data_IF_072129105896
#
_entry.id   IF_072129105896
#
_cell.length_a   1.000
_cell.length_b   1.000
_cell.length_c   1.000
_cell.angle_alpha   90.00
_cell.angle_beta   90.00
_cell.angle_gamma   90.00
#
_symmetry.space_group_name_H-M   'P 1'
#
loop_
_entity.id
_entity.type
_entity.pdbx_description
1 polymer ?
#
# COMPACT_ATOMS: atom_id res chain seq x y z
N UNK A 1 32.47 21.01 -18.90
CA UNK A 1 31.80 20.47 -17.88
C UNK A 1 32.35 19.26 -17.34
N UNK A 2 32.27 19.46 -15.68
CA UNK A 2 33.08 18.10 -15.12
C UNK A 2 31.78 17.39 -14.93
N UNK A 3 31.94 16.17 -14.88
CA UNK A 3 31.09 15.18 -14.56
C UNK A 3 31.24 14.91 -13.29
N UNK A 4 30.35 15.66 -12.35
CA UNK A 4 30.02 15.68 -11.24
C UNK A 4 29.90 13.96 -10.45
N UNK A 5 30.41 13.22 -10.37
CA UNK A 5 30.35 11.96 -9.37
C UNK A 5 28.48 12.01 -9.08
N UNK A 6 27.81 11.45 -9.22
CA UNK A 6 26.56 11.28 -8.83
C UNK A 6 26.45 11.18 -7.09
N UNK A 7 27.59 10.39 -6.98
CA UNK A 7 27.88 9.90 -5.53
C UNK A 7 28.43 10.75 -4.49
N UNK A 8 29.21 11.48 -5.16
CA UNK A 8 30.04 12.60 -4.60
C UNK A 8 29.06 14.53 -4.40
N UNK A 9 27.86 14.82 -5.43
CA UNK A 9 26.82 15.54 -5.35
C UNK A 9 25.73 15.05 -4.13
N UNK A 10 25.48 13.62 -4.06
CA UNK A 10 24.69 12.88 -3.00
C UNK A 10 25.63 12.82 -0.90
N UNK A 11 26.78 13.05 -1.18
CA UNK A 11 27.53 13.16 0.17
C UNK A 11 27.11 14.58 0.13
N UNK A 12 27.36 15.47 -0.41
CA UNK A 12 27.40 16.86 -0.22
C UNK A 12 26.17 17.41 0.31
N UNK A 13 25.01 17.00 -0.13
CA UNK A 13 23.82 16.94 -0.09
C UNK A 13 23.30 16.48 1.19
N UNK A 14 23.98 15.12 1.82
CA UNK A 14 23.88 14.96 2.89
C UNK A 14 24.09 15.80 3.93
N UNK A 15 25.75 16.09 3.53
CA UNK A 15 26.05 16.64 4.64
C UNK A 15 26.04 18.79 4.85
N UNK A 16 24.81 19.11 4.39
CA UNK A 16 24.42 20.29 4.05
C UNK A 16 23.08 20.36 4.35
N UNK A 17 22.56 18.93 4.73
CA UNK A 17 21.36 19.01 5.88
C UNK A 17 21.40 18.70 7.62
N UNK A 18 22.82 18.87 7.68
CA UNK A 18 22.87 18.19 9.16
C UNK A 18 22.00 19.42 10.25
N UNK A 19 21.30 20.02 10.11
CA UNK A 19 20.38 20.83 10.48
C UNK A 19 18.97 20.22 10.78
N UNK A 20 18.51 19.18 9.54
CA UNK A 20 17.18 18.59 9.40
C UNK A 20 17.51 17.26 8.70
N UNK A 21 17.36 16.03 9.46
CA UNK A 21 17.66 15.06 9.02
C UNK A 21 16.34 14.93 7.18
N UNK A 22 17.19 13.82 6.67
CA UNK A 22 16.51 13.77 5.47
C UNK A 22 15.37 12.71 5.66
N UNK A 23 14.00 13.13 5.16
CA UNK A 23 12.89 12.40 5.52
C UNK A 23 13.22 10.99 4.40
N UNK A 24 12.61 9.76 4.93
CA UNK A 24 12.13 8.42 4.14
C UNK A 24 11.97 8.96 2.80
N UNK A 25 10.84 9.37 2.01
CA UNK A 25 10.58 9.85 0.64
C UNK A 25 11.82 10.57 0.28
N UNK A 26 12.49 11.19 0.56
CA UNK A 26 14.38 11.90 0.35
C UNK A 26 14.94 11.18 -0.04
N UNK A 27 15.57 9.84 1.11
CA UNK A 27 16.11 8.97 0.87
C UNK A 27 16.23 7.66 -0.18
N UNK A 28 14.87 7.64 0.02
CA UNK A 28 14.33 6.76 -1.39
C UNK A 28 14.86 7.60 -2.75
N UNK A 29 14.09 8.67 -2.60
CA UNK A 29 14.09 9.53 -4.38
C UNK A 29 15.47 9.76 -4.46
N UNK A 30 16.82 9.74 -3.59
CA UNK A 30 17.95 10.00 -3.83
C UNK A 30 18.51 8.17 -4.12
N UNK A 31 18.24 7.28 -3.93
CA UNK A 31 18.28 6.32 -4.55
C UNK A 31 18.83 6.15 -6.02
N UNK A 32 19.77 5.46 -6.32
CA UNK A 32 20.02 5.41 -7.52
C UNK A 32 19.34 4.19 -8.51
N UNK A 33 19.05 4.12 -9.62
CA UNK A 33 18.54 2.93 -10.54
C UNK A 33 16.87 3.37 -11.17
N UNK A 34 16.60 2.32 -12.18
CA UNK A 34 15.03 2.70 -13.06
C UNK A 34 13.81 2.72 -11.75
N UNK A 35 13.78 1.67 -10.75
CA UNK A 35 12.93 2.06 -9.61
C UNK A 35 12.75 3.53 -9.42
N UNK A 36 13.35 4.44 -9.00
CA UNK A 36 13.31 5.68 -8.39
C UNK A 36 12.12 6.09 -9.91
N UNK A 37 12.70 6.00 -10.71
CA UNK A 37 11.69 6.87 -11.84
C UNK A 37 9.82 6.21 -11.54
N UNK A 38 10.21 4.67 -11.62
CA UNK A 38 8.93 4.08 -11.46
C UNK A 38 7.82 4.98 -10.07
N UNK A 39 8.89 5.09 -9.03
CA UNK A 39 7.86 5.60 -7.71
C UNK A 39 7.65 6.86 -8.41
N UNK A 40 8.56 7.73 -9.27
CA UNK A 40 8.03 9.24 -9.85
C UNK A 40 7.00 9.09 -10.39
N UNK A 41 6.64 8.04 -11.51
CA UNK A 41 5.36 7.96 -12.49
C UNK A 41 3.94 7.23 -11.47
N UNK A 42 4.49 6.68 -10.59
CA UNK A 42 3.13 6.00 -9.53
C UNK A 42 2.74 7.41 -8.53
N UNK A 43 3.79 8.24 -7.89
CA UNK A 43 3.73 9.46 -7.48
C UNK A 43 3.11 10.37 -7.91
N UNK A 44 3.02 10.66 -9.43
CA UNK A 44 2.54 11.35 -10.26
C UNK A 44 1.18 11.43 -10.36
N UNK A 45 0.55 10.12 -10.35
CA UNK A 45 -0.73 9.11 -10.52
C UNK A 45 -1.77 10.21 -9.76
N UNK A 46 -3.15 10.59 -10.91
CA UNK A 46 -3.73 11.13 -10.36
C UNK A 46 -4.74 10.76 -8.91
N UNK A 47 -4.79 9.46 -8.63
CA UNK A 47 -5.12 9.06 -7.29
C UNK A 47 -4.61 9.50 -6.26
N UNK A 48 -2.81 9.18 -6.52
CA UNK A 48 -2.19 9.32 -5.29
C UNK A 48 -1.98 11.31 -5.10
N UNK A 49 -2.05 12.10 -6.14
CA UNK A 49 -1.83 13.30 -6.20
C UNK A 49 -2.99 14.25 -6.53
N UNK A 50 -4.42 13.75 -6.59
CA UNK A 50 -5.37 14.54 -6.46
C UNK A 50 -6.70 13.55 -5.36
N UNK A 51 -6.69 12.67 -5.61
CA UNK A 51 -7.61 11.84 -4.93
C UNK A 51 -6.98 11.48 -3.23
N UNK A 52 -6.14 11.78 -2.95
CA UNK A 52 -5.28 11.65 -1.30
C UNK A 52 -5.11 12.95 -0.49
N UNK A 53 -5.33 12.99 0.41
CA UNK A 53 -4.96 14.30 1.04
C UNK A 53 -3.58 14.09 1.68
N UNK A 54 -3.05 12.93 1.24
CA UNK A 54 -1.63 12.65 2.35
C UNK A 54 -0.46 13.84 1.97
N UNK A 55 -0.08 14.27 2.76
CA UNK A 55 1.33 15.50 2.75
C UNK A 55 2.27 14.88 1.64
N UNK A 56 2.69 15.40 0.59
CA UNK A 56 3.37 15.81 -0.72
C UNK A 56 4.57 16.32 -0.43
N UNK A 57 4.50 17.16 0.41
CA UNK A 57 6.17 18.10 0.85
C UNK A 57 7.04 16.66 1.13
N UNK A 58 8.55 17.47 0.66
CA UNK A 58 9.49 16.52 1.06
C UNK A 58 9.01 15.06 0.58
N UNK A 59 8.58 14.49 -0.58
CA UNK A 59 8.33 13.07 -0.85
C UNK A 59 7.47 12.83 -0.20
N UNK A 60 6.74 13.00 0.87
CA UNK A 60 6.23 12.22 1.70
C UNK A 60 4.87 11.26 1.22
N UNK A 61 4.87 11.09 -0.57
CA UNK A 61 4.22 10.16 -0.83
C UNK A 61 5.34 8.88 -1.22
N UNK A 62 5.84 8.92 -0.99
CA UNK A 62 7.07 8.05 -1.93
C UNK A 62 7.13 7.30 -1.35
N UNK A 63 7.12 6.99 0.38
CA UNK A 63 7.16 5.51 1.38
C UNK A 63 5.98 4.86 0.92
N UNK A 64 4.75 5.55 0.51
CA UNK A 64 3.49 4.79 0.41
C UNK A 64 3.79 3.99 -1.46
N UNK A 65 4.12 4.68 -2.29
CA UNK A 65 4.50 4.26 -3.65
C UNK A 65 5.12 3.13 -3.44
N UNK A 66 6.66 3.41 -2.51
CA UNK A 66 7.64 1.59 -2.66
C UNK A 66 6.55 1.08 -1.90
N UNK A 67 6.01 1.27 -1.00
CA UNK A 67 5.36 0.18 -0.03
C UNK A 67 4.16 -0.58 -1.43
N UNK A 68 3.54 0.30 -2.02
CA UNK A 68 2.68 -0.45 -3.22
C UNK A 68 3.97 -1.53 -3.88
N UNK A 69 4.71 -0.73 -4.77
CA UNK A 69 5.58 -1.47 -5.04
C UNK A 69 5.88 -2.70 -4.57
N UNK A 70 6.63 -3.17 -3.19
CA UNK A 70 6.89 -4.15 -2.23
C UNK A 70 6.00 -5.09 -1.94
N UNK A 71 4.83 -4.58 -1.66
CA UNK A 71 3.22 -5.44 -1.85
C UNK A 71 2.71 -6.18 -2.92
N UNK A 72 3.01 -5.73 -3.95
CA UNK A 72 3.06 -6.01 -5.59
C UNK A 72 3.54 -7.26 -5.36
N UNK A 73 4.90 -7.62 -5.29
CA UNK A 73 6.26 -8.44 -5.50
C UNK A 73 6.32 -9.58 -3.98
N UNK A 74 5.51 -9.02 -2.85
CA UNK A 74 5.81 -9.84 -1.26
C UNK A 74 4.59 -10.06 -1.01
N UNK A 75 3.26 -9.34 -1.20
CA UNK A 75 2.38 -8.97 -0.54
C UNK A 75 2.32 -8.58 0.77
N UNK A 76 1.62 -8.87 2.21
CA UNK A 76 1.44 -8.39 3.36
C UNK A 76 2.54 -8.24 4.11
N UNK A 77 4.00 -8.71 3.94
CA UNK A 77 5.29 -8.56 4.67
C UNK A 77 5.59 -7.62 5.29
N UNK A 78 6.08 -7.31 6.08
CA UNK A 78 7.12 -6.53 6.94
C UNK A 78 7.43 -5.50 5.69
N UNK A 79 6.98 -3.80 6.35
CA UNK A 79 7.79 -3.02 4.99
C UNK A 79 7.81 -1.30 5.98
N UNK A 80 8.98 -1.58 7.06
CA UNK A 80 9.45 -0.62 7.24
C UNK A 80 10.51 -0.08 6.54
N UNK A 81 11.25 1.18 6.92
CA UNK A 81 12.14 1.57 6.15
C UNK A 81 13.14 0.81 5.87
N UNK A 82 14.23 0.14 6.43
CA UNK A 82 14.87 -0.92 6.06
C UNK A 82 14.65 -1.80 5.32
N UNK A 83 13.45 -2.33 5.29
CA UNK A 83 13.02 -3.44 4.30
C UNK A 83 12.51 -2.59 2.95
N UNK A 84 11.98 -1.49 3.16
CA UNK A 84 12.23 -0.71 1.88
C UNK A 84 13.51 -0.20 1.37
N UNK A 85 14.76 -0.22 2.02
CA UNK A 85 15.81 0.30 1.34
C UNK A 85 16.92 -1.04 0.66
N UNK A 86 16.43 -2.15 1.68
CA UNK A 86 16.86 -3.76 0.71
C UNK A 86 15.91 -3.63 -0.35
N UNK A 87 14.93 -3.47 -0.42
CA UNK A 87 13.75 -3.37 -1.83
C UNK A 87 14.52 -2.89 -3.08
N UNK A 88 14.53 -1.55 -2.63
CA UNK A 88 15.38 -0.67 -3.96
C UNK A 88 17.00 -0.96 -4.21
N UNK A 89 17.72 -1.85 -3.59
CA UNK A 89 19.05 -2.49 -4.24
C UNK A 89 19.01 -3.34 -4.55
N UNK A 90 17.82 -4.36 -3.77
CA UNK A 90 18.35 -5.76 -4.72
C UNK A 90 17.18 -5.63 -5.94
N UNK A 91 16.30 -4.71 -6.05
CA UNK A 91 15.39 -4.63 -7.31
C UNK A 91 15.87 -2.98 -8.18
N UNK A 92 16.66 -2.25 -8.04
CA UNK A 92 17.48 -1.23 -8.59
C UNK A 92 16.63 -1.05 -9.96
N UNK A 93 16.65 -1.83 -10.86
CA UNK A 93 16.64 -2.21 -12.07
C UNK A 93 15.20 -2.55 -12.49
N UNK A 94 14.04 -2.24 -11.66
CA UNK A 94 13.06 -2.89 -12.02
C UNK A 94 12.19 -1.77 -12.90
N UNK A 95 11.73 -1.91 -14.09
CA UNK A 95 11.10 -0.81 -14.90
C UNK A 95 9.98 -0.89 -15.30
N UNK A 96 9.12 -0.48 -15.85
CA UNK A 96 7.53 -0.27 -16.61
C UNK A 96 6.93 -1.63 -17.15
N UNK A 97 7.75 -2.71 -17.55
CA UNK A 97 7.81 -3.82 -17.84
C UNK A 97 7.32 -4.59 -16.82
N UNK A 98 7.75 -4.25 -15.48
CA UNK A 98 7.61 -5.26 -14.52
C UNK A 98 6.40 -5.77 -14.50
N UNK A 99 5.79 -6.80 -14.28
CA UNK A 99 4.49 -7.17 -13.32
C UNK A 99 4.12 -6.21 -11.90
N UNK A 100 4.78 -6.07 -11.49
CA UNK A 100 4.76 -5.41 -10.09
C UNK A 100 4.11 -4.16 -10.39
N UNK A 101 4.88 -3.62 -11.52
CA UNK A 101 4.43 -2.05 -11.74
C UNK A 101 3.46 -2.03 -12.58
N UNK A 102 2.87 -2.70 -13.06
CA UNK A 102 1.77 -2.71 -14.52
C UNK A 102 0.56 -2.88 -12.82
N UNK A 103 0.73 -3.71 -12.13
CA UNK A 103 -0.14 -4.08 -11.26
C UNK A 103 -0.13 -3.38 -10.30
N UNK A 104 0.42 -2.43 -9.75
CA UNK A 104 0.46 -0.94 -9.31
C UNK A 104 -0.31 -0.22 -10.03
N UNK A 105 0.54 -0.12 -10.91
CA UNK A 105 -0.59 0.80 -11.96
C UNK A 105 -2.22 0.35 -12.50
N UNK A 106 -2.50 -0.77 -12.34
CA UNK A 106 -3.92 -1.27 -12.49
C UNK A 106 -4.74 -0.84 -10.97
N UNK A 107 -3.98 -1.34 -9.88
CA UNK A 107 -4.88 -0.44 -8.74
C UNK A 107 -4.95 0.85 -8.66
N UNK A 108 -3.90 0.86 -8.99
CA UNK A 108 -4.54 2.77 -8.96
C UNK A 108 -5.16 3.60 -9.99
N UNK A 109 -4.95 3.02 -11.31
CA UNK A 109 -6.32 2.90 -12.28
C UNK A 109 -7.68 2.74 -11.34
N UNK A 110 -8.01 1.79 -10.90
CA UNK A 110 -8.93 1.54 -10.59
C UNK A 110 -9.35 2.48 -9.51
N UNK A 111 -8.79 2.33 -8.31
CA UNK A 111 -8.73 3.33 -7.17
C UNK A 111 -9.20 5.05 -7.92
N UNK A 112 -8.19 5.78 -8.92
CA UNK A 112 -8.81 6.87 -9.13
C UNK A 112 -10.42 7.04 -9.47
N UNK A 113 -10.97 5.60 -10.39
CA UNK A 113 -12.53 5.91 -10.49
C UNK A 113 -13.21 5.43 -9.32
N UNK A 114 -12.80 4.82 -8.32
CA UNK A 114 -13.35 4.43 -7.45
C UNK A 114 -13.70 6.20 -6.24
N UNK A 115 -12.50 7.22 -6.51
CA UNK A 115 -12.41 8.13 -5.81
C UNK A 115 -12.30 9.18 -6.59
N UNK A 116 -13.03 9.50 -7.49
CA UNK A 116 -13.18 10.74 -8.89
C UNK A 116 -12.71 12.05 -7.77
N UNK A 117 -11.93 12.86 -8.36
CA UNK A 117 -11.15 14.13 -8.83
C UNK A 117 -12.59 14.89 -8.09
N UNK A 118 -12.81 15.10 -6.70
CA UNK A 118 -13.82 15.93 -6.10
C UNK A 118 -13.30 17.23 -5.48
N UNK A 119 -13.03 18.19 -5.43
CA UNK A 119 -12.33 19.21 -4.56
C UNK A 119 -13.31 19.35 -3.16
N UNK A 120 -12.04 19.02 -2.62
CA UNK A 120 -12.59 19.55 -0.89
C UNK A 120 -12.82 17.90 -0.38
N UNK A 121 -13.32 16.42 -0.45
CA UNK A 121 -13.47 15.71 -0.19
C UNK A 121 -13.00 14.35 0.51
N UNK A 122 -11.59 14.17 0.26
CA UNK A 122 -11.44 12.92 0.94
C UNK A 122 -10.43 12.59 2.15
N UNK A 123 -10.89 13.40 3.05
CA UNK A 123 -10.96 13.78 4.21
C UNK A 123 -10.33 12.45 5.34
N UNK A 124 -10.63 10.97 5.09
CA UNK A 124 -10.63 10.09 4.90
C UNK A 124 -9.61 9.27 3.87
N UNK A 125 -9.07 9.50 3.10
CA UNK A 125 -7.91 9.30 2.74
C UNK A 125 -6.83 10.24 2.87
N UNK A 126 -6.45 10.87 3.77
CA UNK A 126 -5.36 12.09 4.47
C UNK A 126 -4.50 10.97 4.72
N UNK A 127 -4.69 9.69 5.79
CA UNK A 127 -3.50 9.32 6.20
C UNK A 127 -2.65 8.29 5.51
N UNK A 128 -1.85 7.94 5.92
CA UNK A 128 -0.96 6.73 4.81
C UNK A 128 -1.24 5.10 5.09
N UNK A 129 -1.72 5.35 6.40
CA UNK A 129 -2.62 3.97 6.59
C UNK A 129 -3.54 4.04 5.87
N UNK A 130 -4.70 4.63 5.78
CA UNK A 130 -5.92 4.48 4.98
C UNK A 130 -5.65 4.13 3.50
N UNK A 131 -4.66 4.81 2.67
CA UNK A 131 -4.49 5.09 1.77
C UNK A 131 -3.50 3.55 1.19
N UNK A 132 -3.00 3.04 2.07
CA UNK A 132 -2.47 1.77 2.22
C UNK A 132 -3.56 0.99 2.17
N UNK A 133 -4.21 0.63 3.52
CA UNK A 133 -4.90 -0.36 3.80
C UNK A 133 -6.29 -0.64 2.59
N UNK A 134 -6.64 0.47 1.73
CA UNK A 134 -7.72 0.67 0.75
C UNK A 134 -6.82 0.17 -0.56
N UNK A 135 -5.57 0.63 -0.90
CA UNK A 135 -4.42 -0.08 -1.81
C UNK A 135 -4.69 -1.57 -1.81
N UNK A 136 -4.56 -1.90 -0.43
CA UNK A 136 -4.04 -3.61 -0.34
C UNK A 136 -5.24 -4.23 -0.39
N UNK A 137 -6.30 -3.53 0.02
CA UNK A 137 -7.72 -4.37 0.13
C UNK A 137 -7.81 -4.75 -1.39
N UNK A 138 -8.08 -3.33 -2.29
CA UNK A 138 -8.21 -3.46 -3.72
C UNK A 138 -7.25 -4.59 -4.23
N UNK A 139 -6.39 -4.56 -4.21
CA UNK A 139 -5.27 -5.43 -4.71
C UNK A 139 -5.50 -6.67 -4.18
N UNK A 140 -6.16 -7.34 -3.68
CA UNK A 140 -6.50 -8.48 -3.24
C UNK A 140 -7.41 -9.02 -3.23
N UNK A 141 -8.70 -7.80 -3.51
CA UNK A 141 -9.97 -8.49 -4.03
C UNK A 141 -9.92 -8.44 -5.93
N UNK A 142 -8.87 -7.42 -6.26
CA UNK A 142 -8.53 -7.89 -7.63
C UNK A 142 -7.99 -9.14 -8.24
N UNK A 143 -7.05 -9.47 -7.19
CA UNK A 143 -6.64 -11.19 -7.30
C UNK A 143 -7.89 -12.71 -7.39
N UNK A 144 -8.91 -12.21 -6.30
CA UNK A 144 -9.94 -13.15 -6.18
C UNK A 144 -11.22 -13.01 -6.45
N UNK A 145 -11.47 -11.61 -6.83
CA UNK A 145 -12.69 -11.63 -7.13
C UNK A 145 -13.28 -10.42 -8.20
N UNK A 146 -14.37 -10.66 -8.83
CA UNK A 146 -14.74 -9.72 -9.99
C UNK A 146 -15.15 -8.42 -9.01
N UNK A 147 -14.43 -7.53 -10.03
CA UNK A 147 -15.01 -6.34 -9.26
C UNK A 147 -15.42 -5.46 -10.46
N UNK A 148 -15.44 -5.73 -11.78
CA UNK A 148 -16.29 -4.63 -12.56
C UNK A 148 -17.36 -4.12 -12.39
N UNK A 149 -17.38 -2.79 -12.05
CA UNK A 149 -18.70 -1.88 -11.70
C UNK A 149 -18.88 -1.79 -10.42
N UNK A 150 -17.85 -1.82 -9.73
CA UNK A 150 -17.67 -1.81 -8.20
C UNK A 150 -17.17 -1.09 -7.19
N UNK A 151 -16.85 0.16 -8.61
CA UNK A 151 -16.39 1.43 -7.90
C UNK A 151 -17.12 2.50 -7.09
N UNK A 152 -18.36 2.69 -7.32
CA UNK A 152 -19.37 3.32 -6.40
C UNK A 152 -19.23 2.50 -5.25
N UNK A 153 -19.18 1.35 -5.02
CA UNK A 153 -19.54 0.39 -3.94
C UNK A 153 -18.78 0.21 -3.25
N UNK A 154 -17.46 0.36 -3.10
CA UNK A 154 -16.27 -0.03 -2.79
C UNK A 154 -15.84 1.82 -2.14
N UNK A 155 -15.99 2.82 -3.23
CA UNK A 155 -15.99 4.10 -2.46
C UNK A 155 -17.26 4.39 -1.60
N UNK A 156 -18.47 3.90 -1.78
CA UNK A 156 -19.61 4.22 -0.86
C UNK A 156 -18.58 3.56 0.81
N UNK A 157 -18.22 2.21 0.57
CA UNK A 157 -17.85 1.36 1.44
C UNK A 157 -17.10 1.76 2.37
N UNK A 158 -15.80 2.09 1.37
CA UNK A 158 -14.96 2.81 2.44
C UNK A 158 -14.96 4.14 3.19
N UNK A 159 -15.94 4.57 2.13
CA UNK A 159 -16.80 6.35 2.96
C UNK A 159 -16.99 5.61 4.61
N UNK A 160 -17.86 5.16 4.33
CA UNK A 160 -19.17 4.67 5.43
C UNK A 160 -18.19 3.72 6.84
N UNK A 161 -17.34 3.15 6.26
CA UNK A 161 -16.00 2.32 7.28
C UNK A 161 -15.37 3.33 8.05
N UNK A 162 -14.84 4.46 7.97
CA UNK A 162 -14.08 5.34 7.84
C UNK A 162 -15.04 6.21 8.72
N UNK A 163 -16.19 6.56 8.64
CA UNK A 163 -16.84 7.15 9.75
C UNK A 163 -17.21 6.10 10.88
N UNK A 164 -17.40 4.99 10.55
CA UNK A 164 -17.99 3.92 12.05
C UNK A 164 -16.40 4.06 12.31
N UNK A 165 -15.49 3.54 12.30
CA UNK A 165 -14.29 3.40 12.88
C UNK A 165 -13.71 4.82 13.31
N UNK A 166 -14.11 6.22 12.96
CA UNK A 166 -14.33 7.05 14.25
C UNK A 166 -15.33 7.60 14.88
N UNK A 167 -16.45 7.33 14.40
CA UNK A 167 -17.48 6.89 15.68
C UNK A 167 -17.06 6.11 17.30
N UNK A 168 -17.31 6.79 18.18
CA UNK A 168 -17.21 5.72 19.47
C UNK A 168 -18.44 4.81 19.60
N UNK A 169 -19.35 5.08 19.65
CA UNK A 169 -20.84 3.72 19.76
C UNK A 169 -20.50 2.79 18.88
N UNK A 170 -19.90 2.81 17.45
CA UNK A 170 -19.96 2.07 16.50
C UNK A 170 -18.58 1.07 17.04
N UNK A 171 -17.44 1.61 17.82
CA UNK A 171 -16.24 1.19 17.65
C UNK A 171 -16.50 0.37 19.14
N UNK A 172 -17.22 0.30 19.97
CA UNK A 172 -18.01 0.32 21.44
C UNK A 172 -18.94 -1.07 21.02
N UNK A 173 -19.68 -1.01 19.49
CA UNK A 173 -20.32 -2.29 19.04
C UNK A 173 -19.68 -3.35 18.53
N UNK A 174 -18.37 -3.00 18.01
CA UNK A 174 -17.90 -3.55 16.95
C UNK A 174 -16.77 -4.01 17.15
N UNK A 175 -15.70 -4.95 17.49
CA UNK A 175 -14.43 -5.25 17.80
C UNK A 175 -13.89 -4.99 16.49
N UNK A 176 -13.76 -5.06 15.29
CA UNK A 176 -13.41 -5.09 13.70
C UNK A 176 -13.16 -3.43 13.45
N UNK A 177 -14.19 -2.64 14.29
CA UNK A 177 -13.71 -1.02 14.16
C UNK A 177 -12.64 -0.67 15.31
N UNK A 178 -12.98 -1.32 16.19
CA UNK A 178 -11.84 -0.81 17.41
C UNK A 178 -10.65 -1.23 17.28
N UNK A 179 -10.43 -2.73 16.91
CA UNK A 179 -9.07 -2.82 16.30
C UNK A 179 -8.50 -2.32 15.12
N UNK A 180 -9.41 -1.48 14.16
CA UNK A 180 -8.84 -1.17 12.90
C UNK A 180 -8.15 0.01 13.64
N UNK A 181 -9.00 1.01 14.50
CA UNK A 181 -8.59 2.05 14.91
C UNK A 181 -7.34 2.27 15.61
N UNK A 182 -7.40 1.40 16.87
CA UNK A 182 -6.61 1.18 17.34
C UNK A 182 -4.77 0.96 16.45
N UNK A 183 -5.27 0.44 15.26
CA UNK A 183 -4.00 -0.14 14.50
C UNK A 183 -3.64 0.96 13.41
N UNK A 184 -4.62 1.90 13.30
CA UNK A 184 -4.63 2.88 12.27
C UNK A 184 -3.19 3.40 12.26
N UNK A 185 -2.74 3.95 13.42
CA UNK A 185 -1.75 4.50 13.72
C UNK A 185 -0.03 3.86 14.20
N UNK A 186 -0.66 2.71 13.66
CA UNK A 186 0.53 1.27 14.32
C UNK A 186 1.49 1.50 12.77
N UNK A 187 2.72 0.67 12.90
CA UNK A 187 3.72 0.51 12.13
C UNK A 187 3.26 -0.36 11.13
N UNK A 188 4.62 -0.34 10.47
CA UNK A 188 4.46 -1.63 9.00
C UNK A 188 4.53 -3.01 9.56
N UNK A 189 4.43 -3.23 10.49
CA UNK A 189 4.81 -4.50 10.49
C UNK A 189 3.68 -5.37 9.60
N UNK A 190 3.94 -6.66 9.04
CA UNK A 190 3.38 -8.03 8.61
C UNK A 190 1.93 -7.93 9.46
N UNK A 191 1.94 -8.32 10.65
CA UNK A 191 0.60 -8.39 11.56
C UNK A 191 -0.29 -7.46 11.12
N UNK A 192 0.62 -5.76 11.51
CA UNK A 192 -0.36 -4.68 11.15
C UNK A 192 -1.27 -4.39 9.83
N UNK A 193 -0.22 -4.78 8.97
CA UNK A 193 -0.86 -4.42 7.59
C UNK A 193 -1.96 -5.08 7.04
N UNK A 194 -1.44 -7.12 7.39
CA UNK A 194 -2.44 -8.01 6.92
C UNK A 194 -3.79 -7.72 8.00
N UNK A 195 -4.09 -7.31 9.27
CA UNK A 195 -5.10 -6.93 10.10
C UNK A 195 -6.06 -5.53 9.19
N UNK A 196 -5.11 -4.80 8.73
CA UNK A 196 -6.31 -3.40 8.31
C UNK A 196 -6.97 -3.91 6.96
N UNK A 197 -6.20 -4.60 6.69
CA UNK A 197 -6.44 -5.31 5.20
C UNK A 197 -7.45 -6.09 5.70
N UNK A 198 -6.95 -7.12 6.29
CA UNK A 198 -8.61 -8.38 6.15
C UNK A 198 -9.23 -8.05 6.80
N UNK A 199 -9.60 -6.82 7.94
CA UNK A 199 -10.83 -5.85 8.55
C UNK A 199 -11.34 -5.71 7.40
N UNK A 200 -10.83 -4.76 6.35
CA UNK A 200 -12.05 -3.92 5.25
C UNK A 200 -12.23 -5.33 4.52
N UNK A 201 -11.51 -6.15 4.00
CA UNK A 201 -12.23 -7.24 2.89
C UNK A 201 -12.86 -7.43 3.72
N UNK A 202 -13.20 -8.52 5.31
CA UNK A 202 -13.82 -8.94 5.78
C UNK A 202 -15.37 -8.07 5.58
N UNK A 203 -15.31 -7.24 6.34
CA UNK A 203 -16.33 -6.12 6.29
C UNK A 203 -17.13 -5.99 5.07
N UNK A 204 -16.19 -5.56 4.03
CA UNK A 204 -16.91 -5.36 2.42
C UNK A 204 -17.19 -6.59 2.28
N UNK A 205 -17.09 -7.72 2.00
CA UNK A 205 -17.45 -9.13 1.43
C UNK A 205 -18.72 -9.01 2.22
N UNK A 206 -18.32 -9.37 3.65
CA UNK A 206 -19.93 -9.65 4.35
C UNK A 206 -21.35 -8.69 4.31
N UNK A 207 -21.14 -7.81 3.40
CA UNK A 207 -21.81 -7.03 3.40
C UNK A 207 -22.41 -7.03 2.01
N UNK A 208 -21.38 -7.14 1.08
CA UNK A 208 -21.35 -7.24 -0.53
C UNK A 208 -21.21 -8.35 -1.28
N UNK A 209 -21.74 -9.37 -1.45
CA UNK A 209 -21.11 -10.80 -2.05
C UNK A 209 -20.91 -10.68 -3.06
N UNK A 210 -19.67 -10.96 -3.70
CA UNK A 210 -19.09 -10.69 -4.72
C UNK A 210 -18.54 -12.08 -5.47
N UNK A 211 -18.78 -12.09 -6.63
CA UNK A 211 -18.39 -13.37 -7.73
C UNK A 211 -17.13 -13.71 -7.31
N UNK A 212 -16.69 -14.53 -6.97
CA UNK A 212 -15.45 -14.86 -6.89
C UNK A 212 -14.88 -15.51 -8.18
N UNK A 213 -13.34 -15.20 -8.35
CA UNK A 213 -12.92 -15.75 -9.89
C UNK A 213 -12.65 -17.05 -9.73
N UNK A 214 -12.46 -17.64 -10.83
CA UNK A 214 -12.52 -19.58 -10.56
C UNK A 214 -10.85 -19.26 -10.35
N UNK A 215 -10.72 -19.93 -9.83
CA UNK A 215 -9.56 -20.28 -9.12
C UNK A 215 -8.59 -20.83 -10.11
N UNK A 216 -9.08 -21.72 -10.53
CA UNK A 216 -8.26 -22.55 -11.99
C UNK A 216 -8.07 -21.66 -13.23
N UNK A 217 -8.33 -20.80 -13.09
CA UNK A 217 -7.61 -19.68 -14.29
C UNK A 217 -6.80 -18.07 -13.49
N UNK A 218 -7.22 -18.17 -12.39
CA UNK A 218 -5.31 -17.63 -11.60
C UNK A 218 -4.48 -18.32 -11.49
N UNK A 219 -4.88 -19.39 -10.89
CA UNK A 219 -3.48 -20.81 -11.56
C UNK A 219 -2.30 -20.61 -12.53
N UNK A 220 -3.37 -19.75 -13.29
CA UNK A 220 -2.19 -19.84 -14.96
C UNK A 220 -0.93 -18.49 -14.63
N UNK A 221 -1.68 -17.89 -13.64
CA UNK A 221 -1.05 -16.46 -13.33
C UNK A 221 -0.05 -16.26 -11.98
N UNK A 222 -0.32 -17.26 -11.24
CA UNK A 222 0.59 -17.96 -9.66
C UNK A 222 1.46 -18.72 -10.06
N UNK A 223 1.66 -19.29 -11.10
CA UNK A 223 3.03 -20.90 -11.28
C UNK A 223 4.47 -19.89 -11.37
N UNK A 224 4.43 -19.20 -10.83
CA UNK A 224 6.04 -19.11 -10.68
C UNK A 224 6.43 -18.22 -9.22
N UNK A 225 5.71 -18.87 -8.13
CA UNK A 225 6.06 -18.83 -6.78
C UNK A 225 5.93 -20.50 -6.08
N UNK A 226 7.38 -21.06 -6.07
CA UNK A 226 7.49 -22.23 -6.11
C UNK A 226 7.07 -22.67 -4.19
N UNK A 227 6.41 -23.94 -4.29
CA UNK A 227 5.88 -24.44 -3.27
C UNK A 227 6.92 -24.63 -1.62
N UNK A 228 7.91 -23.90 -1.78
CA UNK A 228 8.58 -23.93 -0.44
C UNK A 228 8.52 -23.03 0.60
N UNK A 229 7.87 -22.08 0.27
CA UNK A 229 7.91 -20.96 1.56
C UNK A 229 6.01 -21.12 2.54
N UNK A 230 5.29 -22.33 1.86
CA UNK A 230 4.41 -21.85 2.95
C UNK A 230 4.54 -23.25 3.71
N UNK A 231 5.61 -22.80 5.17
CA UNK A 231 5.44 -23.28 6.61
C UNK A 231 4.06 -22.71 7.18
N UNK A 232 3.46 -24.02 7.22
CA UNK A 232 2.55 -23.38 8.08
C UNK A 232 2.69 -23.33 9.75
N UNK A 233 2.37 -22.38 10.27
CA UNK A 233 2.33 -22.32 11.58
C UNK A 233 0.94 -22.55 12.02
N UNK A 234 -0.20 -23.60 12.07
CA UNK A 234 -1.24 -23.80 12.66
C UNK A 234 -0.97 -24.72 13.64
N UNK A 235 -0.23 -24.49 15.00
CA UNK A 235 -0.29 -25.35 16.24
C UNK A 235 0.46 -24.52 16.56
N UNK A 236 -0.68 -24.13 18.27
CA UNK A 236 0.26 -23.89 19.54
C UNK A 236 -1.02 -23.07 19.92
N UNK A 237 -2.31 -23.01 20.36
CA UNK A 237 -3.14 -22.88 21.03
C UNK A 237 -3.77 -24.15 21.85
N UNK A 238 -2.86 -24.73 23.11
CA UNK A 238 -3.70 -25.28 23.96
C UNK A 238 -2.34 -25.15 25.23
N UNK A 239 -2.93 -25.10 26.45
CA UNK A 239 -2.56 -24.80 27.49
C UNK A 239 -1.55 -23.78 28.27
N UNK A 240 -2.75 -22.34 28.75
CA UNK A 240 -2.63 -22.38 30.37
C UNK A 240 -3.60 -22.19 31.03
N UNK A 241 -3.77 -23.32 31.68
CA UNK A 241 -4.53 -23.21 33.41
C UNK A 241 -3.70 -22.22 34.04
#
# INVERSE_FOLDING_TARGET
>A
MEDYDDERVRLIFSRLQRGKPLSLGERLNAKPGSIVGLMRDLASHDFIEKSTGVAKNRYGVFPDVARMLFYEKFGAKQCGSNELYTFFEDHKNLDKLSKEYKSAKSVLNFLVKCFPITPGNYSYLEKHAWVIAVYTMVRDLKLTHALVDKEELISKFVKTFHSKVYSEDFRKSNVNYQRFYDNVRGGWSEKIIALRRNILIQEFISKHPLQELDLNFCNFMVTSIEPSDVEHPIHHLQSFQ
#
